data_IF_896847528023
#
_entry.id   IF_896847528023
#
_cell.length_a   1.000
_cell.length_b   1.000
_cell.length_c   1.000
_cell.angle_alpha   90.00
_cell.angle_beta   90.00
_cell.angle_gamma   90.00
#
_symmetry.space_group_name_H-M   'P 1'
#
loop_
_entity.id
_entity.type
_entity.pdbx_description
1 polymer ?
#
# COMPACT_ATOMS: atom_id res chain seq x y z
N UNK A 1 -55.27 75.33 22.56
CA UNK A 1 -54.10 76.26 22.79
C UNK A 1 -52.76 75.43 22.46
N UNK A 2 -52.11 76.36 21.68
CA UNK A 2 -50.39 76.22 21.95
C UNK A 2 -49.57 74.96 22.53
N UNK A 3 -48.50 74.08 21.37
CA UNK A 3 -47.40 73.49 21.28
C UNK A 3 -46.66 73.39 22.70
N UNK A 4 -46.75 72.55 23.09
CA UNK A 4 -44.89 71.93 23.36
C UNK A 4 -44.32 70.82 22.76
N UNK A 5 -43.16 70.74 22.69
CA UNK A 5 -41.94 70.25 22.51
C UNK A 5 -42.73 68.70 22.66
N UNK A 6 -42.00 67.86 21.22
CA UNK A 6 -40.33 67.36 21.67
C UNK A 6 -40.69 65.70 21.08
N UNK A 7 -39.77 65.77 19.93
CA UNK A 7 -38.73 64.31 19.76
C UNK A 7 -39.94 63.32 18.75
N UNK A 8 -39.19 62.97 17.75
CA UNK A 8 -38.85 61.63 17.56
C UNK A 8 -39.72 60.62 16.40
N UNK A 9 -38.79 60.55 15.04
CA UNK A 9 -39.02 59.50 14.10
C UNK A 9 -39.82 58.99 12.89
N UNK A 10 -38.99 59.02 12.20
CA UNK A 10 -39.75 57.74 11.23
C UNK A 10 -39.91 58.71 9.58
N UNK A 11 -39.61 58.20 8.78
CA UNK A 11 -39.79 58.04 7.34
C UNK A 11 -39.38 58.33 6.09
N UNK A 12 -38.68 57.49 5.44
CA UNK A 12 -38.13 57.71 3.75
C UNK A 12 -38.17 59.21 2.83
N UNK A 13 -37.26 58.90 2.25
CA UNK A 13 -37.03 59.07 0.83
C UNK A 13 -35.85 59.52 0.73
N UNK A 14 -34.58 59.72 0.18
CA UNK A 14 -34.35 58.69 -1.14
C UNK A 14 -33.38 57.51 -1.58
N UNK A 15 -33.60 57.11 -2.06
CA UNK A 15 -33.29 55.66 -2.64
C UNK A 15 -32.46 56.08 -4.08
N UNK A 16 -31.33 54.86 -4.01
CA UNK A 16 -31.18 55.11 -5.29
C UNK A 16 -28.88 55.65 -5.61
N UNK A 17 -27.89 55.55 -5.48
CA UNK A 17 -26.80 55.64 -6.27
C UNK A 17 -25.71 54.30 -5.72
N UNK A 18 -26.08 53.48 -7.09
CA UNK A 18 -24.93 52.15 -7.01
C UNK A 18 -23.80 52.46 -6.30
N UNK A 19 -23.86 51.40 -4.84
CA UNK A 19 -22.61 51.32 -4.40
C UNK A 19 -22.58 49.50 -4.70
N UNK A 20 -22.37 48.56 -5.96
CA UNK A 20 -21.69 47.60 -5.79
C UNK A 20 -20.46 47.55 -5.26
N UNK A 21 -20.67 47.06 -4.04
CA UNK A 21 -19.40 46.73 -3.44
C UNK A 21 -19.31 45.09 -3.74
N UNK A 22 -18.84 45.27 -4.79
CA UNK A 22 -18.00 43.94 -5.07
C UNK A 22 -17.21 43.54 -3.95
N UNK A 23 -17.93 42.56 -3.31
CA UNK A 23 -17.36 41.23 -1.98
C UNK A 23 -16.67 40.69 -3.44
N UNK A 24 -14.66 41.47 -3.49
CA UNK A 24 -14.00 40.47 -3.69
C UNK A 24 -13.63 39.75 -2.50
N UNK A 25 -14.11 38.38 -2.72
CA UNK A 25 -13.75 37.35 -2.34
C UNK A 25 -12.48 37.17 -2.44
N UNK A 26 -11.88 37.79 -2.06
CA UNK A 26 -9.82 37.33 -1.57
C UNK A 26 -10.18 35.84 -1.01
N UNK A 27 -10.66 34.62 -1.99
CA UNK A 27 -9.68 33.79 -1.53
C UNK A 27 -8.52 33.83 -1.24
N UNK A 28 -7.62 33.93 -0.57
CA UNK A 28 -6.42 34.45 0.30
C UNK A 28 -5.87 33.08 0.03
N UNK A 29 -5.29 32.63 -1.18
CA UNK A 29 -4.66 31.27 -1.12
C UNK A 29 -3.68 31.78 -0.19
N UNK A 30 -4.11 30.72 1.24
CA UNK A 30 -2.60 31.13 2.37
C UNK A 30 -1.50 30.57 1.42
N UNK A 31 -0.72 31.66 1.29
CA UNK A 31 0.31 31.53 1.08
C UNK A 31 1.51 30.76 1.98
N UNK A 32 1.98 29.40 1.48
CA UNK A 32 2.27 28.57 2.92
C UNK A 32 4.00 29.24 3.35
N UNK A 33 3.66 29.71 4.62
CA UNK A 33 4.68 30.66 5.42
C UNK A 33 6.06 29.80 4.71
N UNK A 34 7.02 30.10 3.78
CA UNK A 34 8.48 29.52 3.22
C UNK A 34 9.01 29.52 4.49
N UNK A 35 9.68 30.19 5.85
CA UNK A 35 9.95 29.82 6.93
C UNK A 35 9.36 28.84 7.60
N UNK A 36 8.49 28.32 7.74
CA UNK A 36 7.57 27.33 8.30
C UNK A 36 7.70 25.92 8.02
N UNK A 37 8.11 26.24 6.33
CA UNK A 37 7.83 24.82 5.48
C UNK A 37 9.41 24.37 5.40
N UNK A 38 10.32 25.41 5.51
CA UNK A 38 11.98 24.96 6.00
C UNK A 38 11.92 24.52 7.07
N UNK A 39 11.63 24.69 8.16
CA UNK A 39 11.83 24.21 9.23
C UNK A 39 11.39 22.79 9.75
N UNK A 40 10.36 22.51 9.26
CA UNK A 40 9.40 21.35 8.85
C UNK A 40 10.47 20.00 8.39
N UNK A 41 11.09 21.04 6.94
CA UNK A 41 12.29 19.56 6.31
C UNK A 41 13.41 19.76 6.78
N UNK A 42 13.91 20.84 7.53
CA UNK A 42 15.07 19.99 8.22
C UNK A 42 15.13 19.04 9.47
N UNK A 43 13.96 19.44 10.16
CA UNK A 43 13.50 18.68 10.96
C UNK A 43 12.44 17.30 10.44
N UNK A 44 12.25 17.01 9.28
CA UNK A 44 12.07 15.78 8.58
C UNK A 44 13.54 14.82 8.08
N UNK A 45 14.14 15.99 7.35
CA UNK A 45 15.63 15.10 6.99
C UNK A 45 16.58 14.46 8.28
N UNK A 46 15.66 15.44 9.47
CA UNK A 46 16.85 14.91 10.74
C UNK A 46 16.22 13.42 11.03
N UNK A 47 15.07 13.45 11.35
CA UNK A 47 14.29 12.49 11.40
C UNK A 47 14.50 10.98 10.43
N UNK A 48 14.55 11.59 9.12
CA UNK A 48 14.53 10.23 8.25
C UNK A 48 16.13 9.81 7.98
N UNK A 49 16.96 10.60 8.67
CA UNK A 49 18.49 10.43 7.77
C UNK A 49 18.76 10.70 6.59
N UNK A 50 18.28 12.04 6.49
CA UNK A 50 18.37 12.78 4.66
C UNK A 50 19.60 13.79 3.99
N UNK A 51 19.93 13.28 3.74
CA UNK A 51 21.33 14.10 2.83
C UNK A 51 21.24 13.68 1.80
N UNK A 52 21.56 15.34 0.67
CA UNK A 52 21.43 14.93 -0.54
C UNK A 52 22.77 16.01 -1.05
N UNK A 53 22.83 15.60 -2.69
CA UNK A 53 24.24 15.61 -3.15
C UNK A 53 24.82 16.89 -2.91
N UNK A 54 23.83 17.87 -3.50
CA UNK A 54 24.00 19.32 -3.72
C UNK A 54 23.00 20.34 -3.04
N UNK A 55 23.03 21.94 -3.14
CA UNK A 55 21.99 22.45 -2.73
C UNK A 55 20.47 22.49 -3.76
N UNK A 56 21.30 22.25 -4.99
CA UNK A 56 20.21 22.49 -6.15
C UNK A 56 19.09 21.31 -5.90
N UNK A 57 19.76 19.98 -5.74
CA UNK A 57 18.54 18.50 -5.49
C UNK A 57 18.25 18.98 -3.78
N UNK A 58 18.81 19.24 -3.12
CA UNK A 58 17.96 19.71 -1.79
C UNK A 58 16.78 21.01 -1.91
N UNK A 59 17.13 21.74 -2.61
CA UNK A 59 15.49 22.66 -3.04
C UNK A 59 14.80 22.00 -4.10
N UNK A 60 15.73 20.99 -4.87
CA UNK A 60 14.09 20.45 -5.76
C UNK A 60 13.19 19.51 -4.24
N UNK A 61 13.98 18.56 -3.38
CA UNK A 61 13.83 17.98 -2.82
C UNK A 61 12.73 18.57 -1.86
N UNK A 62 12.59 19.71 -0.95
CA UNK A 62 12.51 20.92 -0.43
C UNK A 62 10.45 21.43 -0.82
N UNK A 63 10.47 21.87 -2.24
CA UNK A 63 9.54 21.71 -2.97
C UNK A 63 8.41 20.66 -2.90
N UNK A 64 8.84 19.41 -3.55
CA UNK A 64 8.58 18.11 -3.61
C UNK A 64 7.56 18.02 -2.25
N UNK A 65 8.53 18.00 -0.96
CA UNK A 65 8.40 17.85 0.06
C UNK A 65 6.74 18.76 0.72
N UNK A 66 6.95 20.32 0.03
CA UNK A 66 6.13 21.13 0.33
C UNK A 66 4.85 20.44 -0.38
N UNK A 67 4.86 19.96 -1.35
CA UNK A 67 3.42 19.93 -2.25
C UNK A 67 3.11 18.68 -1.63
N UNK A 68 3.67 17.62 -0.74
CA UNK A 68 3.44 16.97 -0.08
C UNK A 68 2.74 17.10 1.46
N UNK A 69 3.78 18.01 2.12
CA UNK A 69 3.28 18.79 3.20
C UNK A 69 1.68 19.34 3.15
N UNK A 70 1.54 20.32 2.11
CA UNK A 70 0.00 20.53 1.66
C UNK A 70 -0.88 19.59 1.28
N UNK A 71 -0.57 18.34 0.41
CA UNK A 71 -1.76 17.42 0.56
C UNK A 71 -1.68 17.11 1.95
N UNK A 72 -0.89 16.13 3.15
CA UNK A 72 -1.27 15.66 4.23
C UNK A 72 -1.80 16.88 4.70
N UNK A 73 -1.96 18.36 4.75
CA UNK A 73 -2.90 19.05 5.34
C UNK A 73 -4.14 19.14 5.13
N UNK A 74 -4.20 19.24 3.75
CA UNK A 74 -6.20 19.71 3.18
C UNK A 74 -6.42 18.68 3.69
N UNK A 75 -5.88 17.18 3.00
CA UNK A 75 -6.36 15.93 3.08
C UNK A 75 -7.41 15.39 4.84
N UNK A 76 -5.57 16.00 5.65
CA UNK A 76 -6.37 15.67 7.54
C UNK A 76 -7.04 16.77 7.98
N UNK A 77 -7.23 17.69 6.98
CA UNK A 77 -7.99 19.25 7.91
C UNK A 77 -9.66 18.92 7.02
N UNK A 78 -10.36 18.00 6.08
CA UNK A 78 -11.44 17.53 5.86
C UNK A 78 -12.18 16.88 6.97
N UNK A 79 -13.66 16.89 7.15
CA UNK A 79 -14.25 16.21 7.93
C UNK A 79 -14.29 14.99 7.30
N UNK A 80 -15.20 13.86 8.43
CA UNK A 80 -15.34 12.32 7.84
C UNK A 80 -14.11 11.45 7.02
N UNK A 81 -12.90 12.12 8.15
CA UNK A 81 -11.98 11.05 7.42
C UNK A 81 -12.26 9.33 7.56
N UNK A 82 -11.87 8.03 7.25
CA UNK A 82 -11.90 6.85 7.27
C UNK A 82 -10.16 6.84 7.74
N UNK A 83 -9.19 7.83 7.14
CA UNK A 83 -7.75 7.30 7.40
C UNK A 83 -6.84 8.72 7.08
N UNK A 84 -5.71 8.94 7.52
CA UNK A 84 -4.92 9.47 8.11
C UNK A 84 -3.91 9.63 6.76
N UNK A 85 -3.46 10.85 6.17
CA UNK A 85 -1.72 11.04 5.75
C UNK A 85 -0.85 11.49 6.68
N UNK A 86 0.02 11.22 6.44
CA UNK A 86 1.39 11.51 6.79
C UNK A 86 2.60 11.98 6.18
N UNK A 87 3.12 12.89 6.79
CA UNK A 87 5.13 12.94 6.20
C UNK A 87 5.69 11.47 6.63
N UNK A 88 6.32 10.90 5.85
CA UNK A 88 7.13 9.60 6.01
C UNK A 88 8.50 9.62 5.17
N UNK A 89 9.10 8.50 5.12
CA UNK A 89 10.35 8.77 4.12
C UNK A 89 10.34 9.31 3.07
N UNK A 90 9.36 9.26 2.44
CA UNK A 90 9.04 8.82 0.60
C UNK A 90 8.31 10.68 0.61
N UNK A 91 8.45 11.20 1.51
CA UNK A 91 7.66 13.05 1.38
C UNK A 91 8.58 13.82 0.35
N UNK A 92 9.80 13.08 -0.18
CA UNK A 92 10.90 14.44 -0.73
C UNK A 92 10.43 13.53 -2.19
N UNK A 93 9.97 12.67 -2.68
CA UNK A 93 9.56 12.09 -3.80
C UNK A 93 8.63 12.66 -4.53
N UNK A 94 8.20 12.76 -5.86
CA UNK A 94 6.83 12.63 -6.47
C UNK A 94 6.56 11.64 -6.69
N UNK A 95 5.05 11.42 -6.59
CA UNK A 95 4.33 10.05 -7.01
C UNK A 95 4.97 9.57 -8.13
N UNK A 96 5.54 9.80 -9.07
CA UNK A 96 6.05 9.56 -10.27
C UNK A 96 7.81 8.83 -10.05
N UNK A 97 8.40 9.77 -9.19
CA UNK A 97 9.23 8.97 -8.62
C UNK A 97 9.10 7.46 -7.92
N UNK A 98 8.18 7.53 -6.98
CA UNK A 98 7.81 6.63 -5.84
C UNK A 98 6.99 5.43 -6.41
N UNK A 99 6.22 5.62 -7.40
CA UNK A 99 5.82 4.61 -8.51
C UNK A 99 7.16 3.82 -9.31
N UNK A 100 7.77 4.56 -9.95
CA UNK A 100 8.96 4.04 -10.51
C UNK A 100 9.97 3.20 -9.97
N UNK A 101 10.20 3.74 -8.59
CA UNK A 101 11.21 3.08 -7.61
C UNK A 101 10.96 1.89 -6.86
N UNK A 102 9.77 2.40 -6.45
CA UNK A 102 9.02 1.36 -4.94
C UNK A 102 8.21 0.37 -5.44
N UNK A 103 7.61 0.11 -6.88
CA UNK A 103 6.72 -0.77 -6.95
C UNK A 103 7.48 -1.51 -8.31
N UNK A 104 6.36 -2.88 -8.83
CA UNK A 104 7.55 -4.12 -9.44
C UNK A 104 6.27 -4.59 -9.82
N UNK A 105 5.40 -4.98 -9.56
CA UNK A 105 4.53 -5.76 -10.34
C UNK A 105 4.70 -5.80 -11.46
N UNK A 106 4.52 -6.47 -12.68
CA UNK A 106 4.34 -6.79 -13.90
C UNK A 106 3.69 -8.28 -14.55
N UNK A 107 2.57 -8.04 -15.02
CA UNK A 107 1.92 -9.13 -15.53
C UNK A 107 2.73 -9.59 -16.63
N UNK A 108 3.39 -10.65 -16.77
CA UNK A 108 3.53 -11.03 -18.20
C UNK A 108 2.16 -11.31 -19.25
N UNK A 109 2.92 -10.97 -20.69
CA UNK A 109 1.28 -11.33 -21.64
C UNK A 109 1.31 -12.32 -21.94
N UNK A 110 1.54 -13.02 -21.79
CA UNK A 110 1.34 -14.55 -22.12
C UNK A 110 1.42 -15.48 -20.63
N UNK A 111 0.16 -14.90 -19.64
CA UNK A 111 -0.23 -15.81 -18.39
C UNK A 111 -1.66 -16.42 -18.80
N UNK A 112 -1.15 -17.95 -18.26
CA UNK A 112 -2.09 -18.92 -18.21
C UNK A 112 -2.39 -19.18 -16.84
N UNK A 113 -3.95 -18.79 -16.13
CA UNK A 113 -4.44 -19.18 -14.89
C UNK A 113 -4.47 -20.46 -14.29
N UNK A 114 -3.47 -20.89 -13.24
CA UNK A 114 -3.60 -22.11 -12.46
C UNK A 114 -4.88 -22.02 -11.59
N UNK A 115 -6.03 -21.79 -11.85
CA UNK A 115 -7.25 -22.46 -11.28
C UNK A 115 -7.36 -23.91 -10.99
N UNK A 116 -7.00 -23.96 -9.33
CA UNK A 116 -7.64 -25.21 -9.05
C UNK A 116 -9.21 -24.75 -8.48
N UNK A 117 -10.16 -25.57 -8.61
CA UNK A 117 -11.41 -25.77 -7.82
C UNK A 117 -11.03 -25.29 -6.11
N UNK A 118 -10.73 -23.95 -5.80
CA UNK A 118 -10.94 -23.24 -4.00
C UNK A 118 -11.93 -24.29 -4.14
N UNK A 119 -11.28 -25.61 -2.64
CA UNK A 119 -12.36 -26.28 -2.15
C UNK A 119 -13.12 -25.00 -0.63
N UNK A 120 -14.13 -25.31 -1.58
CA UNK A 120 -15.30 -23.40 -1.29
C UNK A 120 -15.50 -23.73 0.04
N UNK A 121 -15.64 -22.79 0.74
CA UNK A 121 -16.10 -22.97 2.77
C UNK A 121 -17.64 -23.08 1.84
N UNK A 122 -17.95 -22.44 0.59
CA UNK A 122 -19.48 -22.69 0.55
C UNK A 122 -19.69 -24.25 0.22
N UNK A 123 -19.25 -24.95 0.66
CA UNK A 123 -19.65 -26.62 0.92
C UNK A 123 -19.34 -26.80 2.69
N UNK A 124 -19.21 -26.22 3.20
CA UNK A 124 -19.31 -26.21 4.72
C UNK A 124 -20.22 -24.93 5.35
N UNK A 125 -21.12 -24.67 4.61
CA UNK A 125 -22.22 -23.88 5.23
C UNK A 125 -21.74 -21.93 5.29
N UNK A 126 -22.66 -21.76 5.91
CA UNK A 126 -23.02 -19.86 5.68
C UNK A 126 -22.08 -19.59 7.01
N UNK A 127 -21.32 -20.11 7.83
CA UNK A 127 -20.97 -19.41 9.19
C UNK A 127 -19.60 -19.98 9.31
N UNK A 128 -18.93 -20.66 8.13
CA UNK A 128 -17.76 -21.24 8.29
C UNK A 128 -16.44 -20.34 7.98
N UNK A 129 -16.51 -18.84 7.54
CA UNK A 129 -15.58 -17.64 7.47
C UNK A 129 -15.98 -17.14 8.68
N UNK A 130 -14.64 -17.24 9.58
CA UNK A 130 -14.62 -15.71 10.62
C UNK A 130 -14.95 -14.31 10.10
N UNK A 131 -15.46 -13.84 11.03
CA UNK A 131 -15.44 -12.43 10.79
C UNK A 131 -14.40 -11.81 10.62
N UNK A 132 -13.13 -11.90 11.56
CA UNK A 132 -12.09 -11.72 10.83
C UNK A 132 -10.93 -12.24 11.09
N UNK A 133 -10.06 -12.11 11.08
CA UNK A 133 -8.29 -12.82 10.79
C UNK A 133 -7.41 -12.19 10.69
N UNK A 134 -6.16 -12.43 11.66
CA UNK A 134 -5.06 -11.46 11.70
C UNK A 134 -4.05 -12.77 12.00
N UNK A 135 -3.51 -13.02 10.71
CA UNK A 135 -2.79 -14.13 10.87
C UNK A 135 -0.53 -13.52 10.95
N UNK A 136 -0.62 -11.97 11.64
CA UNK A 136 0.40 -11.42 12.34
C UNK A 136 0.39 -11.67 13.64
N UNK A 137 -1.34 -11.85 14.28
CA UNK A 137 -1.44 -12.38 15.72
C UNK A 137 -1.20 -13.50 15.42
N UNK A 138 -1.02 -13.90 15.32
CA UNK A 138 -1.37 -16.21 15.18
C UNK A 138 0.20 -16.38 14.31
N UNK A 139 0.87 -15.51 14.68
CA UNK A 139 2.09 -15.79 14.12
C UNK A 139 2.59 -16.60 12.71
N UNK A 140 1.84 -16.03 12.04
CA UNK A 140 2.19 -17.07 11.25
C UNK A 140 2.71 -15.47 9.45
N UNK A 141 3.50 -14.68 10.45
CA UNK A 141 3.73 -13.23 9.44
C UNK A 141 5.42 -13.08 10.11
N UNK A 142 6.05 -12.90 9.37
CA UNK A 142 7.37 -12.12 10.17
C UNK A 142 7.20 -10.56 9.94
N UNK A 143 8.42 -10.04 10.99
CA UNK A 143 8.59 -8.70 11.35
C UNK A 143 8.51 -8.38 9.27
N UNK A 144 7.95 -6.57 9.65
CA UNK A 144 7.98 -5.84 7.84
C UNK A 144 9.61 -5.97 7.51
N UNK A 145 9.66 -6.21 6.11
CA UNK A 145 10.64 -5.98 5.45
C UNK A 145 11.19 -4.82 4.64
N UNK A 146 11.86 -4.34 3.75
CA UNK A 146 12.28 -3.10 2.98
C UNK A 146 12.98 -3.67 1.71
N UNK A 147 12.27 -3.51 0.61
CA UNK A 147 12.63 -3.31 -0.63
C UNK A 147 13.93 -2.54 -0.81
N UNK A 148 14.19 -2.06 -0.62
CA UNK A 148 14.99 -0.77 -1.75
C UNK A 148 14.33 -0.13 -2.45
N UNK A 149 15.02 0.52 -3.39
CA UNK A 149 14.64 0.99 -4.64
C UNK A 149 15.17 -0.50 -6.08
N UNK A 150 14.58 -1.22 -5.88
CA UNK A 150 14.28 -2.33 -6.67
C UNK A 150 12.82 -2.67 -6.99
N UNK A 151 12.58 -2.75 -7.50
CA UNK A 151 11.04 -3.57 -8.01
C UNK A 151 10.39 -4.38 -8.12
N UNK A 152 11.11 -5.23 -6.54
CA UNK A 152 10.86 -6.43 -5.68
C UNK A 152 9.78 -6.75 -5.17
N UNK A 153 8.61 -5.95 -5.27
CA UNK A 153 7.46 -6.64 -4.49
C UNK A 153 6.79 -7.40 -5.03
N UNK A 154 7.63 -8.29 -6.41
CA UNK A 154 6.71 -9.29 -6.32
C UNK A 154 6.95 -10.57 -5.69
N UNK A 155 8.42 -10.25 -5.17
CA UNK A 155 9.46 -11.61 -4.55
C UNK A 155 8.76 -11.58 -3.11
N UNK A 156 8.51 -10.32 -2.56
CA UNK A 156 8.56 -9.87 -0.85
C UNK A 156 6.77 -10.21 -0.94
N UNK A 157 5.77 -9.91 -1.86
CA UNK A 157 4.82 -11.06 -1.93
C UNK A 157 4.67 -12.13 -2.19
N UNK A 158 5.31 -13.21 -2.83
CA UNK A 158 5.55 -14.30 -2.83
C UNK A 158 6.21 -14.87 -1.80
N UNK A 159 7.10 -14.70 -1.02
CA UNK A 159 7.91 -15.23 0.33
C UNK A 159 7.20 -14.64 1.35
N UNK A 160 6.52 -13.82 1.48
CA UNK A 160 5.09 -13.82 2.75
C UNK A 160 4.35 -14.79 3.00
N UNK A 161 3.49 -14.99 1.47
CA UNK A 161 3.11 -16.25 1.65
C UNK A 161 3.59 -17.86 1.87
N UNK A 162 5.02 -17.79 1.11
CA UNK A 162 5.12 -19.12 1.54
C UNK A 162 5.54 -19.20 2.92
N UNK A 163 6.26 -18.58 3.38
CA UNK A 163 6.53 -18.23 4.97
C UNK A 163 4.99 -18.20 5.88
N UNK A 164 4.34 -17.99 5.63
CA UNK A 164 2.54 -17.98 6.34
C UNK A 164 2.73 -19.48 5.99
N UNK A 165 2.41 -20.05 4.82
CA UNK A 165 1.93 -21.69 4.66
C UNK A 165 2.76 -22.78 5.24
N UNK A 166 4.77 -22.42 4.87
CA UNK A 166 5.07 -23.31 6.19
C UNK A 166 4.71 -23.11 7.64
N UNK A 167 4.40 -22.02 8.20
CA UNK A 167 4.10 -21.86 9.44
C UNK A 167 3.12 -22.83 9.72
N UNK A 168 2.07 -22.33 8.86
CA UNK A 168 0.49 -22.91 9.19
C UNK A 168 0.24 -24.26 8.83
N UNK A 169 1.63 -24.80 8.30
CA UNK A 169 1.91 -26.36 8.23
C UNK A 169 2.28 -27.04 9.17
N UNK A 170 3.67 -26.55 9.08
CA UNK A 170 4.88 -27.28 9.94
C UNK A 170 4.87 -26.20 11.44
N UNK A 171 4.27 -25.65 11.55
CA UNK A 171 4.76 -25.24 13.03
C UNK A 171 5.83 -23.77 12.89
N UNK A 172 7.10 -24.13 11.78
CA UNK A 172 8.07 -23.41 12.11
C UNK A 172 7.96 -21.81 10.73
N UNK A 173 8.04 -21.19 11.26
CA UNK A 173 7.91 -20.04 10.66
C UNK A 173 9.84 -19.73 9.65
N UNK A 174 9.72 -19.57 8.74
CA UNK A 174 11.38 -19.50 8.39
C UNK A 174 10.94 -18.18 7.96
N UNK A 175 12.15 -17.57 8.09
CA UNK A 175 13.36 -16.24 7.11
C UNK A 175 13.46 -17.07 5.65
N UNK A 176 12.76 -16.51 4.55
CA UNK A 176 13.07 -16.83 3.26
C UNK A 176 13.78 -15.61 2.44
N UNK A 177 14.78 -15.48 1.45
CA UNK A 177 15.51 -14.96 0.70
C UNK A 177 13.95 -14.43 -0.29
N UNK A 178 14.14 -13.29 -0.29
CA UNK A 178 13.53 -12.81 -1.38
C UNK A 178 14.94 -11.99 -2.66
N UNK A 179 15.83 -12.71 -2.45
CA UNK A 179 17.07 -12.68 -3.86
C UNK A 179 17.32 -13.55 -4.32
N UNK A 180 17.24 -14.64 -3.82
CA UNK A 180 17.11 -15.55 -4.83
C UNK A 180 15.83 -15.72 -5.68
N UNK A 181 14.72 -15.30 -5.52
CA UNK A 181 13.61 -15.24 -6.86
C UNK A 181 14.19 -13.85 -7.47
N UNK A 182 14.48 -12.64 -7.04
CA UNK A 182 15.14 -11.62 -7.68
C UNK A 182 16.34 -12.40 -8.94
N UNK A 183 17.40 -13.03 -8.32
CA UNK A 183 18.48 -13.63 -9.18
C UNK A 183 18.21 -14.95 -10.02
N UNK A 184 17.28 -15.50 -9.27
CA UNK A 184 16.98 -16.80 -10.56
C UNK A 184 15.73 -17.72 -11.06
N UNK A 185 14.51 -16.37 -10.18
CA UNK A 185 13.77 -16.58 -10.86
C UNK A 185 13.49 -15.99 -12.62
N UNK A 186 13.97 -16.29 -13.40
CA UNK A 186 13.90 -15.79 -14.52
C UNK A 186 12.71 -16.12 -15.93
N UNK A 187 12.69 -17.54 -15.49
CA UNK A 187 11.47 -18.21 -16.13
C UNK A 187 9.93 -17.69 -16.00
N UNK A 188 9.40 -17.73 -16.75
CA UNK A 188 7.69 -16.59 -16.81
C UNK A 188 7.55 -15.49 -16.88
N UNK A 189 9.02 -14.65 -16.85
CA UNK A 189 8.89 -13.06 -17.33
C UNK A 189 9.19 -12.02 -16.14
N UNK A 190 9.64 -12.84 -15.00
CA UNK A 190 9.88 -11.97 -14.04
C UNK A 190 11.40 -11.68 -14.84
N UNK A 191 12.12 -10.28 -13.87
CA UNK A 191 12.84 -9.67 -14.57
C UNK A 191 13.51 -8.74 -13.28
N UNK A 192 13.70 -9.40 -11.94
CA UNK A 192 14.17 -8.94 -10.99
C UNK A 192 13.77 -7.46 -10.72
N UNK A 193 14.70 -6.74 -10.34
CA UNK A 193 14.41 -4.84 -10.32
C UNK A 193 13.51 -4.73 -10.73
N UNK A 194 13.54 -4.85 -12.15
CA UNK A 194 12.63 -4.07 -13.39
C UNK A 194 11.29 -5.15 -12.92
N UNK A 195 10.76 -5.89 -11.93
CA UNK A 195 9.85 -6.08 -11.98
C UNK A 195 9.06 -7.75 -12.06
N UNK A 196 8.29 -8.20 -11.98
CA UNK A 196 7.19 -10.05 -11.81
C UNK A 196 6.30 -9.93 -11.60
N UNK A 197 5.51 -11.02 -11.20
CA UNK A 197 4.41 -11.61 -11.15
C UNK A 197 4.78 -12.72 -10.17
N UNK A 198 3.62 -12.86 -9.12
CA UNK A 198 4.01 -13.86 -8.41
C UNK A 198 4.27 -15.46 -7.92
N UNK A 199 3.21 -15.74 -9.38
CA UNK A 199 2.98 -16.95 -9.91
C UNK A 199 4.31 -17.48 -10.61
N UNK A 200 4.85 -17.18 -11.39
CA UNK A 200 6.58 -16.94 -11.37
C UNK A 200 7.23 -17.40 -10.43
N UNK A 201 7.09 -16.86 -9.46
CA UNK A 201 7.70 -16.83 -8.33
C UNK A 201 7.24 -18.33 -7.78
N UNK A 202 6.39 -18.57 -7.19
CA UNK A 202 5.81 -19.58 -6.74
C UNK A 202 6.43 -20.90 -7.90
N UNK A 203 5.77 -20.55 -9.02
CA UNK A 203 6.55 -21.99 -10.07
C UNK A 203 8.03 -21.94 -9.95
N UNK A 204 8.77 -21.28 -9.73
CA UNK A 204 10.24 -21.59 -10.11
C UNK A 204 10.21 -22.10 -8.36
N UNK A 205 9.75 -21.68 -7.42
CA UNK A 205 10.16 -22.18 -6.05
C UNK A 205 10.16 -23.90 -6.20
N UNK A 206 8.96 -24.42 -7.21
CA UNK A 206 8.33 -25.76 -7.46
C UNK A 206 9.73 -26.25 -7.98
N UNK A 207 9.64 -25.57 -9.54
CA UNK A 207 10.85 -26.13 -9.93
C UNK A 207 12.07 -26.16 -9.53
N UNK A 208 12.81 -25.32 -8.52
CA UNK A 208 13.96 -25.48 -7.87
C UNK A 208 13.82 -26.27 -6.59
N UNK A 209 12.55 -26.62 -6.24
CA UNK A 209 12.08 -27.96 -5.13
C UNK A 209 12.75 -27.29 -4.07
N UNK A 210 12.12 -25.99 -4.05
CA UNK A 210 12.34 -24.93 -2.53
C UNK A 210 13.01 -23.65 -2.62
N UNK A 211 13.15 -23.08 -1.78
CA UNK A 211 13.94 -21.61 -1.33
C UNK A 211 14.70 -21.44 -0.26
N UNK A 212 15.43 -20.90 0.22
CA UNK A 212 16.79 -20.79 0.69
C UNK A 212 16.43 -19.74 1.99
N UNK A 213 16.91 -19.92 2.83
CA UNK A 213 16.66 -18.95 4.03
C UNK A 213 17.64 -17.70 3.47
N UNK A 214 17.10 -16.46 4.18
CA UNK A 214 17.56 -14.87 4.18
C UNK A 214 18.44 -15.31 4.68
N UNK A 215 19.19 -15.53 5.33
CA UNK A 215 20.70 -15.82 6.45
C UNK A 215 21.49 -16.88 5.00
N UNK A 216 21.03 -17.73 4.53
CA UNK A 216 21.65 -18.59 3.23
C UNK A 216 21.84 -17.96 1.75
N UNK A 217 21.16 -16.96 1.91
CA UNK A 217 20.49 -16.09 0.35
C UNK A 217 19.97 -14.35 0.89
N UNK A 218 21.29 -13.52 1.78
CA UNK A 218 20.79 -12.46 2.19
C UNK A 218 20.42 -11.54 0.96
N UNK A 219 19.53 -10.49 1.25
CA UNK A 219 18.97 -9.03 0.76
C UNK A 219 19.70 -8.50 0.24
N UNK A 220 20.13 -8.14 -1.02
CA UNK A 220 21.15 -7.12 -1.70
C UNK A 220 19.87 -5.59 -2.21
N UNK A 221 19.16 -6.31 -3.04
CA UNK A 221 18.55 -5.09 -3.46
C UNK A 221 18.32 -4.83 -4.78
N UNK A 222 19.65 -5.84 -5.38
CA UNK A 222 19.75 -5.10 -6.70
C UNK A 222 20.05 -6.38 -7.37
N UNK A 223 20.09 -6.73 -8.67
CA UNK A 223 19.79 -7.86 -9.66
C UNK A 223 21.37 -8.11 -9.90
N UNK A 224 20.98 -9.83 -9.14
CA UNK A 224 22.64 -10.44 -8.73
C UNK A 224 22.76 -11.40 -9.92
N UNK A 225 23.43 -12.08 -9.88
CA UNK A 225 23.70 -13.74 -10.76
C UNK A 225 23.04 -15.45 -9.47
N UNK A 226 22.32 -15.91 -10.48
CA UNK A 226 21.75 -16.73 -9.56
C UNK A 226 23.13 -17.81 -8.93
N UNK A 227 23.04 -17.53 -7.55
CA UNK A 227 23.64 -18.80 -6.97
C UNK A 227 23.32 -20.08 -6.92
N UNK A 228 23.77 -20.62 -7.35
CA UNK A 228 23.45 -22.11 -7.28
C UNK A 228 23.55 -23.06 -6.14
N UNK A 229 24.69 -22.47 -5.65
CA UNK A 229 24.82 -23.43 -4.70
C UNK A 229 24.05 -22.89 -3.14
N UNK A 230 23.84 -21.59 -2.83
CA UNK A 230 22.91 -21.28 -1.88
C UNK A 230 21.64 -21.61 -2.21
N UNK A 231 21.05 -21.54 -3.99
CA UNK A 231 19.95 -21.58 -4.03
C UNK A 231 19.24 -22.91 -4.14
N UNK A 232 20.37 -24.28 -4.15
CA UNK A 232 20.05 -25.44 -3.54
C UNK A 232 20.04 -25.96 -2.10
N UNK A 233 20.08 -25.36 -1.17
CA UNK A 233 20.14 -25.01 0.24
C UNK A 233 18.48 -25.01 0.78
N UNK A 234 17.51 -25.71 0.81
CA UNK A 234 15.98 -25.30 0.76
C UNK A 234 15.74 -25.22 1.86
N UNK A 235 15.15 -23.95 2.89
CA UNK A 235 14.44 -23.91 4.05
C UNK A 235 13.33 -24.04 4.03
N UNK A 236 12.52 -23.75 3.24
CA UNK A 236 11.15 -23.85 2.58
C UNK A 236 10.39 -24.87 1.38
N UNK A 237 9.79 -25.14 0.91
CA UNK A 237 8.74 -26.29 -0.14
C UNK A 237 7.27 -25.44 -0.31
N UNK A 238 7.13 -25.65 -1.89
CA UNK A 238 5.95 -25.61 -2.00
C UNK A 238 5.29 -26.61 -2.69
N UNK A 239 4.15 -27.32 -2.96
CA UNK A 239 3.82 -28.39 -3.84
C UNK A 239 2.91 -27.67 -5.16
N UNK A 240 2.24 -26.63 -4.72
CA UNK A 240 1.63 -25.79 -6.41
C UNK A 240 1.38 -24.76 -6.05
N UNK A 241 0.24 -24.19 -6.11
CA UNK A 241 0.22 -22.56 -6.15
C UNK A 241 -1.20 -22.23 -6.88
N UNK A 242 -2.62 -21.55 -6.28
CA UNK A 242 -3.45 -21.80 -6.69
C UNK A 242 -4.10 -19.69 -7.13
N UNK A 243 -4.53 -19.95 -7.89
CA UNK A 243 -5.11 -18.34 -8.94
C UNK A 243 -6.57 -18.37 -8.14
N UNK A 244 -6.76 -17.43 -7.19
CA UNK A 244 -8.01 -17.41 -7.01
C UNK A 244 -9.25 -16.30 -8.04
N UNK A 245 -10.28 -16.78 -7.74
CA UNK A 245 -11.30 -16.12 -9.12
C UNK A 245 -11.16 -14.57 -9.13
N UNK A 246 -11.50 -13.49 -9.52
CA UNK A 246 -11.31 -11.86 -9.19
C UNK A 246 -12.49 -11.52 -8.62
N UNK A 247 -12.59 -12.03 -7.34
CA UNK A 247 -14.15 -11.68 -6.21
C UNK A 247 -13.54 -11.25 -5.07
N UNK A 248 -13.69 -10.41 -4.21
CA UNK A 248 -13.42 -10.25 -2.51
C UNK A 248 -14.57 -11.73 -2.05
N UNK A 249 -15.09 -12.11 -2.24
CA UNK A 249 -15.90 -13.55 -1.72
C UNK A 249 -14.91 -14.31 -1.59
N UNK A 250 -14.18 -15.00 -3.00
CA UNK A 250 -13.51 -15.94 -3.58
C UNK A 250 -11.97 -15.48 -2.34
N UNK A 251 -11.77 -14.25 -2.73
CA UNK A 251 -10.52 -13.55 -2.02
C UNK A 251 -10.30 -13.52 -0.18
N UNK A 252 -11.62 -13.45 0.12
CA UNK A 252 -12.09 -13.35 1.71
C UNK A 252 -12.22 -15.41 1.91
N UNK A 253 -12.54 -16.11 1.64
CA UNK A 253 -12.85 -17.74 1.47
C UNK A 253 -10.95 -17.97 1.51
N UNK A 254 -10.23 -17.58 0.86
CA UNK A 254 -8.48 -17.60 0.82
C UNK A 254 -7.73 -17.36 1.93
N UNK A 255 -8.10 -15.67 2.07
CA UNK A 255 -7.31 -15.24 3.46
C UNK A 255 -8.07 -16.01 5.08
N UNK A 256 -8.69 -16.87 4.52
CA UNK A 256 -9.73 -17.17 5.78
C UNK A 256 -8.61 -18.65 6.13
N UNK A 257 -7.88 -19.09 5.34
CA UNK A 257 -7.44 -20.11 5.32
C UNK A 257 -5.69 -19.98 5.73
N UNK A 258 -5.48 -18.95 4.58
CA UNK A 258 -4.09 -17.93 4.77
C UNK A 258 -3.82 -17.20 4.05
N UNK A 259 -2.54 -16.58 4.47
CA UNK A 259 -2.12 -14.94 3.88
C UNK A 259 -2.13 -15.53 2.52
N UNK A 260 -2.57 -14.35 1.54
CA UNK A 260 -1.89 -14.55 -0.19
C UNK A 260 -1.78 -13.57 -1.19
N UNK A 261 -0.82 -13.26 -1.70
CA UNK A 261 -0.13 -12.61 -2.72
C UNK A 261 -1.16 -11.87 -3.51
N UNK A 262 -1.35 -10.45 -3.61
CA UNK A 262 -2.35 -9.49 -4.30
C UNK A 262 -1.59 -8.96 -5.11
N UNK A 263 -2.03 -8.45 -6.05
CA UNK A 263 -1.44 -7.15 -6.71
C UNK A 263 -2.43 -6.21 -6.68
N UNK A 264 -2.27 -4.78 -6.65
CA UNK A 264 -3.02 -3.80 -6.52
C UNK A 264 -2.64 -2.52 -7.27
N UNK A 265 -3.26 -1.31 -7.30
CA UNK A 265 -2.41 0.00 -8.00
C UNK A 265 -2.37 0.44 -6.87
N UNK A 266 -0.93 1.30 -6.83
CA UNK A 266 -0.51 1.71 -5.32
C UNK A 266 0.10 3.29 -6.23
N UNK A 267 -0.74 3.87 -7.31
CA UNK A 267 -0.50 4.90 -7.86
C UNK A 267 -0.70 6.17 -6.97
N UNK A 268 -1.54 6.12 -6.14
CA UNK A 268 -1.73 7.01 -5.72
C UNK A 268 -1.02 8.37 -4.73
N UNK A 269 -0.96 9.72 -4.79
CA UNK A 269 -0.08 10.00 -3.88
C UNK A 269 -0.47 9.81 -2.61
N UNK A 270 -2.32 9.69 -1.93
CA UNK A 270 -2.91 9.56 -1.07
C UNK A 270 -2.20 8.08 -0.16
N UNK A 271 -1.95 7.08 -1.43
CA UNK A 271 -1.35 5.68 -0.77
C UNK A 271 0.05 5.76 -0.64
N UNK A 272 1.17 6.57 -1.06
CA UNK A 272 2.46 6.87 -0.83
C UNK A 272 2.33 7.66 0.49
N UNK A 273 1.55 8.15 0.94
CA UNK A 273 1.75 9.16 2.13
C UNK A 273 0.62 8.38 2.58
N UNK A 274 -0.10 7.72 3.11
CA UNK A 274 -0.52 6.45 4.24
C UNK A 274 0.12 6.28 5.22
N UNK A 275 -0.29 6.81 6.43
CA UNK A 275 -0.47 7.01 7.58
C UNK A 275 -1.02 5.80 8.97
N UNK A 276 -2.36 5.80 8.62
CA UNK A 276 -3.37 4.78 9.12
C UNK A 276 -4.86 5.34 9.06
N UNK A 277 -5.76 4.23 9.45
CA UNK A 277 -7.11 4.46 9.48
C UNK A 277 -7.15 3.33 7.88
N UNK A 278 -8.76 3.39 7.87
CA UNK A 278 -8.84 1.91 6.55
C UNK A 278 -9.30 2.89 5.33
N UNK A 279 -8.19 2.95 4.37
CA UNK A 279 -7.74 3.83 2.92
C UNK A 279 -8.96 3.45 2.10
N UNK A 280 -9.66 4.58 1.66
CA UNK A 280 -10.61 4.35 0.95
C UNK A 280 -10.62 4.74 -0.22
N UNK A 281 -9.25 5.05 -0.72
CA UNK A 281 -8.92 5.68 -2.08
C UNK A 281 -8.76 6.86 -2.23
N UNK A 282 -8.59 7.87 -3.08
CA UNK A 282 -8.92 7.34 -4.63
C UNK A 282 -7.87 6.33 -5.37
N UNK A 283 -7.92 5.82 -5.76
CA UNK A 283 -6.80 4.27 -6.80
C UNK A 283 -7.42 3.90 -7.61
N UNK A 284 -6.77 3.54 -8.65
CA UNK A 284 -7.13 2.88 -10.05
C UNK A 284 -7.31 1.53 -9.67
N UNK A 285 -7.29 0.66 -11.00
CA UNK A 285 -7.03 -0.82 -11.25
C UNK A 285 -5.97 -1.06 -12.08
N UNK A 286 -5.13 0.10 -12.21
CA UNK A 286 -3.58 -0.23 -12.97
C UNK A 286 -2.85 -0.80 -11.68
N UNK A 287 -2.95 -2.21 -11.90
CA UNK A 287 -2.13 -2.96 -11.01
C UNK A 287 -0.50 -2.52 -11.49
N UNK A 288 -0.13 -2.53 -10.32
CA UNK A 288 1.45 -1.77 -10.51
C UNK A 288 2.39 -2.31 -9.52
N UNK A 289 2.02 -2.44 -8.47
CA UNK A 289 2.02 -3.41 -7.04
C UNK A 289 2.21 -4.70 -6.43
N UNK A 290 3.09 -5.76 -5.51
CA UNK A 290 2.35 -6.72 -4.88
C UNK A 290 2.62 -6.81 -3.44
N UNK A 291 1.90 -7.03 -3.02
CA UNK A 291 1.67 -7.17 -1.53
C UNK A 291 1.25 -8.56 -0.95
N UNK A 292 0.76 -8.89 0.39
CA UNK A 292 0.36 -9.96 1.22
C UNK A 292 -0.52 -9.20 1.99
N UNK A 293 -1.83 -10.09 1.87
CA UNK A 293 -2.94 -9.90 2.43
C UNK A 293 -3.22 -10.64 3.47
N UNK A 294 -2.69 -10.48 4.91
CA UNK A 294 -2.75 -11.07 5.75
C UNK A 294 -3.71 -10.87 6.99
N UNK A 295 -5.04 -10.96 6.44
CA UNK A 295 -5.52 -10.62 7.24
C UNK A 295 -7.21 -9.52 6.79
N UNK A 296 -8.07 -9.57 7.48
CA UNK A 296 -9.22 -8.55 7.47
C UNK A 296 -10.04 -8.91 8.64
N UNK A 297 -10.69 -7.70 8.83
CA UNK A 297 -11.62 -7.35 9.92
C UNK A 297 -12.80 -6.18 9.92
N UNK A 298 -13.23 -5.69 10.61
CA UNK A 298 -14.45 -4.35 10.29
C UNK A 298 -13.50 -2.94 11.71
N UNK A 299 -13.58 -1.67 11.23
CA UNK A 299 -13.08 -1.28 12.11
C UNK A 299 -14.03 -1.09 13.12
N UNK A 300 -14.15 0.16 13.89
CA UNK A 300 -14.71 0.71 15.36
C UNK A 300 -16.11 0.85 15.36
N UNK A 301 -15.93 1.64 13.24
CA UNK A 301 -17.11 2.13 12.77
C UNK A 301 -17.95 1.28 11.97
N UNK A 302 -17.71 0.25 12.45
CA UNK A 302 -18.17 -1.39 11.05
C UNK A 302 -17.55 -1.28 9.63
N UNK A 303 -16.56 -0.21 10.13
CA UNK A 303 -15.87 -0.55 8.42
C UNK A 303 -15.31 -1.77 7.90
N UNK A 304 -15.62 -2.34 6.86
CA UNK A 304 -15.00 -3.81 6.47
C UNK A 304 -13.47 -3.36 5.90
N UNK A 305 -12.44 -3.92 6.27
CA UNK A 305 -11.29 -4.15 5.36
C UNK A 305 -10.16 -5.50 5.53
N UNK A 306 -9.80 -5.39 4.44
CA UNK A 306 -8.51 -6.23 4.01
C UNK A 306 -7.05 -5.66 5.23
N UNK A 307 -6.59 -6.24 5.64
CA UNK A 307 -4.70 -5.98 6.29
C UNK A 307 -4.05 -6.73 5.30
N UNK A 308 -2.86 -5.39 4.28
CA UNK A 308 -2.36 -5.84 3.88
C UNK A 308 -0.59 -5.58 4.52
N UNK A 309 0.55 -6.43 4.18
CA UNK A 309 1.93 -6.32 4.83
C UNK A 309 2.48 -5.81 3.70
N UNK A 310 3.34 -4.59 3.37
CA UNK A 310 4.13 -3.93 2.46
C UNK A 310 5.47 -4.29 2.55
N UNK A 311 6.11 -3.82 1.51
CA UNK A 311 7.46 -4.08 1.82
C UNK A 311 8.52 -2.51 1.93
N UNK A 312 7.72 -1.62 1.90
CA UNK A 312 8.24 -0.03 2.39
C UNK A 312 9.03 0.05 3.93
N UNK A 313 9.43 -0.84 4.19
CA UNK A 313 9.83 -0.65 5.84
C UNK A 313 8.82 -0.03 7.15
N UNK A 314 8.95 -0.21 8.20
CA UNK A 314 7.93 0.07 9.41
C UNK A 314 7.61 1.65 9.38
N UNK A 315 8.23 2.62 8.36
CA UNK A 315 7.94 3.88 8.70
C UNK A 315 6.79 4.39 7.70
N UNK A 316 6.77 3.26 7.03
CA UNK A 316 5.56 3.91 5.50
C UNK A 316 4.35 2.83 6.54
N UNK A 317 2.64 4.02 6.82
CA UNK A 317 1.93 3.37 7.18
C UNK A 317 1.77 2.53 8.69
N UNK A 318 0.98 1.76 9.16
CA UNK A 318 0.54 1.20 10.15
C UNK A 318 1.78 0.10 10.66
N UNK A 319 2.69 0.69 11.13
CA UNK A 319 4.28 0.05 11.17
C UNK A 319 4.47 -1.22 9.85
N UNK A 320 4.44 -0.29 8.81
CA UNK A 320 4.27 -1.63 7.69
C UNK A 320 3.27 -1.75 6.73
N UNK A 321 2.44 -1.86 7.59
CA UNK A 321 0.82 -2.17 7.42
C UNK A 321 -0.40 -1.64 6.78
N UNK A 322 -1.19 -1.65 5.94
CA UNK A 322 -1.89 -0.84 5.90
C UNK A 322 -4.05 -1.81 5.84
N UNK A 323 -4.70 -0.82 6.06
CA UNK A 323 -6.14 -1.47 6.14
C UNK A 323 -6.53 -0.57 4.86
N UNK A 324 -6.82 -1.36 3.91
CA UNK A 324 -7.90 -1.29 3.01
C UNK A 324 -9.11 -1.31 3.23
N UNK A 325 -10.04 -0.64 2.58
CA UNK A 325 -11.58 -0.74 2.34
C UNK A 325 -11.78 -1.71 1.46
N UNK A 326 -12.54 -3.12 2.39
CA UNK A 326 -13.35 -4.46 1.38
C UNK A 326 -14.80 -3.58 1.31
N UNK A 327 -15.42 -4.38 0.77
CA UNK A 327 -16.44 -4.45 0.08
C UNK A 327 -16.87 -2.82 -0.07
N UNK A 328 -16.09 -2.64 -1.26
CA UNK A 328 -16.02 -1.26 -1.60
C UNK A 328 -17.18 -0.53 -2.83
N UNK A 329 -17.92 -2.25 -3.02
CA UNK A 329 -18.44 -1.70 -4.33
C UNK A 329 -17.86 -1.84 -5.68
N UNK A 330 -16.50 -1.76 -5.92
CA UNK A 330 -15.79 -2.11 -7.14
C UNK A 330 -15.46 -3.45 -7.48
N UNK A 331 -15.54 -3.64 -8.79
CA UNK A 331 -15.35 -4.86 -9.78
C UNK A 331 -13.61 -5.31 -9.28
N UNK A 332 -13.45 -6.36 -8.75
CA UNK A 332 -11.89 -6.47 -8.70
C UNK A 332 -11.57 -6.04 -6.95
N UNK A 333 -12.29 -5.21 -5.84
CA UNK A 333 -12.28 -4.74 -4.87
C UNK A 333 -11.54 -3.02 -5.08
N UNK A 334 -11.37 -2.41 -4.06
CA UNK A 334 -10.46 -1.30 -3.71
C UNK A 334 -9.34 -1.49 -4.30
N UNK A 335 -8.67 -0.55 -4.93
CA UNK A 335 -7.42 -0.40 -6.17
C UNK A 335 -6.95 -1.53 -6.47
N UNK A 336 -8.21 -2.91 -7.28
CA UNK A 336 -8.36 -3.91 -7.76
C UNK A 336 -7.34 -5.05 -7.14
N UNK A 337 -7.30 -4.71 -5.39
CA UNK A 337 -6.91 -5.55 -4.79
C UNK A 337 -7.46 -7.22 -4.82
N UNK A 338 -8.50 -7.26 -5.10
CA UNK A 338 -8.82 -9.14 -5.53
C UNK A 338 -9.18 -9.66 -6.90
N UNK A 339 -8.40 -8.42 -7.86
CA UNK A 339 -7.88 -8.77 -9.30
C UNK A 339 -7.32 -9.71 -9.30
N UNK A 340 -5.93 -9.89 -8.86
CA UNK A 340 -4.76 -10.87 -9.29
C UNK A 340 -4.32 -11.54 -8.12
N UNK A 341 -5.23 -12.42 -7.20
CA UNK A 341 -4.85 -13.16 -6.33
C UNK A 341 -4.57 -14.45 -6.44
N UNK A 342 -3.56 -15.11 -5.40
CA UNK A 342 -3.24 -16.27 -5.64
C UNK A 342 -2.12 -16.62 -4.44
N UNK A 343 -2.04 -17.75 -3.88
CA UNK A 343 -1.74 -18.42 -2.65
C UNK A 343 -1.25 -19.75 -3.11
N UNK A 344 0.18 -19.98 -2.39
CA UNK A 344 0.55 -21.25 -1.96
C UNK A 344 0.56 -22.33 -1.80
N UNK A 345 0.61 -23.77 -1.88
CA UNK A 345 0.28 -24.75 -1.37
C UNK A 345 1.47 -25.84 -0.88
N UNK A 346 1.36 -25.96 0.10
CA UNK A 346 2.63 -26.64 0.90
C UNK A 346 2.45 -28.50 0.77
#
# INVERSE_FOLDING_TARGET
MASILAKNLSICLILVLCACACALDTAASRAYDFPSVTKKFEEWMTRHGRDYRDDAEKAKRLKIFQENLRLVEEFNSAANRTYELGLNKYSDLTNEEFVATYTGYKLPSSTRRNSSKLHSFQDQGPNSIPDSVDWVKNGAVNPIKYQGQCGSCWSFSVVAAVEAITQITSGVLPNLSEQQLIDCATNGGNQGCQGGWMDSGFQYIIDNKGISSESDYPYVGADGTCDKQASSVAAAKISSYTDVNPSEDDMLAAVAMQPVSVALDASGSEFQNYKGGVFAGPCGTSLNHAVAVVGYGADTDGTKFWLIRNSWDVSWGEEGYMRIQRDAGVEGGLCGIASKVSYPVA
#
